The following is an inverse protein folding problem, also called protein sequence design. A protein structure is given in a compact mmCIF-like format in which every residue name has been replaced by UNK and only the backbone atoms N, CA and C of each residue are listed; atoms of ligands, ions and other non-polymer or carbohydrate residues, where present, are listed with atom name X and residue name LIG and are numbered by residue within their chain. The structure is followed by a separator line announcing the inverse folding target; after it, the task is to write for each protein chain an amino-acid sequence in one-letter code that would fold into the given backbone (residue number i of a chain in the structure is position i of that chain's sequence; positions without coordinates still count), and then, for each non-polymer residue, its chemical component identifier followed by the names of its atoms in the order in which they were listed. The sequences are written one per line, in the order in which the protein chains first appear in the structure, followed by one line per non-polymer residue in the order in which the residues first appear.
data_IF_817385184475
#
_entry.id   IF_817385184475
#
_cell.length_a   1.000
_cell.length_b   1.000
_cell.length_c   1.000
_cell.angle_alpha   90.00
_cell.angle_beta   90.00
_cell.angle_gamma   90.00
#
_symmetry.space_group_name_H-M   'P 1'
#
loop_
_entity.id
_entity.type
_entity.pdbx_description
1 polymer ?
#
# COMPACT_ATOMS: atom_id res chain seq x y z
N UNK A 1 -20.98 21.80 -5.62
CA UNK A 1 -19.94 20.60 -5.01
C UNK A 1 -18.70 21.11 -5.49
N UNK A 2 -17.68 20.84 -4.58
CA UNK A 2 -16.55 21.02 -4.68
C UNK A 2 -15.99 19.70 -5.93
N UNK A 3 -15.07 20.03 -6.80
CA UNK A 3 -14.62 18.76 -7.50
C UNK A 3 -13.88 17.62 -6.59
N UNK A 4 -14.25 16.28 -6.63
CA UNK A 4 -13.69 15.04 -5.80
C UNK A 4 -12.10 15.36 -5.99
N UNK A 5 -11.80 14.97 -4.84
CA UNK A 5 -10.27 15.54 -4.59
C UNK A 5 -9.09 14.80 -5.54
N UNK A 6 -8.33 15.10 -6.18
CA UNK A 6 -7.39 13.83 -7.44
C UNK A 6 -7.24 12.85 -7.03
N UNK A 7 -7.12 12.75 -5.90
CA UNK A 7 -6.61 11.09 -5.21
C UNK A 7 -7.51 10.25 -5.08
N UNK A 8 -8.80 10.47 -5.15
CA UNK A 8 -9.89 9.65 -5.40
C UNK A 8 -9.99 8.80 -6.62
N UNK A 9 -9.45 9.69 -8.16
CA UNK A 9 -9.62 9.45 -9.48
C UNK A 9 -7.86 8.47 -9.59
N UNK A 10 -6.57 8.81 -8.47
CA UNK A 10 -5.80 7.57 -8.51
C UNK A 10 -5.88 6.60 -7.69
N UNK A 11 -7.09 6.30 -6.43
CA UNK A 11 -7.44 5.36 -6.00
C UNK A 11 -8.09 4.25 -7.30
N UNK A 12 -8.98 5.00 -7.67
CA UNK A 12 -10.42 3.77 -8.64
C UNK A 12 -9.11 3.39 -9.82
N UNK A 13 -8.17 4.22 -10.25
CA UNK A 13 -7.16 3.67 -11.18
C UNK A 13 -6.49 2.56 -10.32
N UNK A 14 -5.96 2.78 -9.03
CA UNK A 14 -5.48 1.23 -8.61
C UNK A 14 -6.19 0.46 -8.59
N UNK A 15 -7.32 0.61 -7.71
CA UNK A 15 -8.20 -0.49 -7.80
C UNK A 15 -8.80 -1.26 -9.33
N UNK A 16 -8.84 -0.82 -10.38
CA UNK A 16 -8.87 -1.19 -11.67
C UNK A 16 -8.38 -2.06 -11.61
N UNK A 17 -7.04 -2.21 -10.90
CA UNK A 17 -6.40 -3.10 -11.56
C UNK A 17 -5.93 -4.42 -10.80
N UNK A 18 -6.91 -5.66 -10.74
CA UNK A 18 -7.33 -6.63 -10.02
C UNK A 18 -5.74 -7.34 -9.76
N UNK A 19 -4.86 -7.00 -8.87
CA UNK A 19 -3.81 -7.84 -8.19
C UNK A 19 -3.69 -9.02 -7.43
N UNK A 20 -4.72 -9.91 -7.43
CA UNK A 20 -4.65 -10.88 -6.72
C UNK A 20 -3.69 -11.70 -6.53
N UNK A 21 -3.69 -11.74 -5.19
CA UNK A 21 -1.96 -12.65 -4.58
C UNK A 21 -2.56 -14.25 -4.90
N UNK A 22 -1.79 -14.90 -5.10
CA UNK A 22 -1.90 -16.26 -4.96
C UNK A 22 -0.45 -17.41 -4.04
N UNK A 23 -1.05 -18.26 -3.21
CA UNK A 23 -0.11 -19.21 -2.67
C UNK A 23 0.88 -19.48 -3.44
N UNK A 24 0.51 -19.90 -4.61
CA UNK A 24 1.39 -20.78 -5.29
C UNK A 24 2.18 -19.10 -6.41
N UNK A 25 3.44 -19.09 -6.77
CA UNK A 25 3.72 -18.33 -7.39
C UNK A 25 3.60 -18.63 -8.71
N UNK A 26 3.36 -19.75 -9.48
CA UNK A 26 3.25 -19.89 -10.74
C UNK A 26 1.58 -19.63 -11.03
N UNK A 27 0.52 -19.08 -10.45
CA UNK A 27 -0.36 -19.03 -10.57
C UNK A 27 -0.50 -17.51 -10.58
N UNK A 28 0.42 -16.50 -10.44
CA UNK A 28 0.45 -15.15 -9.98
C UNK A 28 0.08 -14.36 -11.81
N UNK A 29 -0.83 -13.81 -11.55
CA UNK A 29 -1.17 -12.55 -12.80
C UNK A 29 0.12 -11.64 -12.74
N UNK A 30 1.38 -11.90 -13.17
CA UNK A 30 2.21 -10.94 -13.11
C UNK A 30 2.02 -9.57 -13.92
N UNK A 31 1.59 -9.96 -15.19
CA UNK A 31 1.14 -8.77 -15.78
C UNK A 31 0.31 -7.64 -15.58
N UNK A 32 -0.72 -8.00 -14.44
CA UNK A 32 -1.62 -7.18 -13.14
C UNK A 32 -0.81 -6.22 -12.71
N UNK A 33 -0.02 -7.35 -11.96
CA UNK A 33 1.31 -6.52 -11.02
C UNK A 33 2.19 -5.79 -11.77
N UNK A 34 2.63 -5.76 -12.75
CA UNK A 34 3.35 -4.55 -13.45
C UNK A 34 2.80 -3.80 -13.82
N UNK A 35 1.57 -3.79 -14.53
CA UNK A 35 0.16 -2.70 -14.80
C UNK A 35 0.23 -1.83 -13.42
N UNK A 36 0.21 -2.42 -12.69
CA UNK A 36 0.12 -1.79 -11.31
C UNK A 36 1.19 -0.72 -10.90
N UNK A 37 2.32 -1.43 -11.41
CA UNK A 37 3.35 -0.28 -11.01
C UNK A 37 3.48 0.62 -11.62
N UNK A 38 3.08 0.20 -12.96
CA UNK A 38 3.28 1.63 -14.05
C UNK A 38 1.82 2.56 -13.54
N UNK A 39 1.03 1.90 -13.53
CA UNK A 39 -0.02 3.16 -12.98
C UNK A 39 0.61 3.79 -11.54
N UNK A 40 1.14 3.23 -10.72
CA UNK A 40 1.18 4.02 -9.65
C UNK A 40 2.55 4.89 -10.19
N UNK A 41 3.43 4.67 -10.62
CA UNK A 41 4.20 5.26 -11.78
C UNK A 41 3.61 6.65 -12.52
N UNK A 42 2.63 6.47 -13.19
CA UNK A 42 1.77 7.48 -13.93
C UNK A 42 0.77 8.28 -13.35
N UNK A 43 0.37 8.16 -11.97
CA UNK A 43 -0.66 8.70 -10.49
C UNK A 43 0.30 9.18 -9.93
N UNK A 44 1.72 8.76 -9.27
CA UNK A 44 2.41 10.25 -8.54
C UNK A 44 4.04 9.85 -8.74
N UNK A 45 4.29 10.81 -10.35
CA UNK A 45 5.21 10.79 -11.28
C UNK A 45 6.35 12.02 -10.04
N UNK A 46 6.05 12.61 -9.30
CA UNK A 46 6.96 12.97 -8.31
C UNK A 46 8.02 12.13 -7.60
N UNK A 47 6.79 11.25 -6.79
CA UNK A 47 7.07 9.87 -5.86
C UNK A 47 8.51 9.12 -6.54
N UNK A 48 7.96 9.12 -8.09
CA UNK A 48 9.01 7.90 -8.87
C UNK A 48 10.29 8.65 -9.53
N UNK A 49 10.19 9.75 -9.30
CA UNK A 49 11.17 10.42 -10.27
C UNK A 49 11.85 11.16 -8.84
N UNK A 50 11.76 11.20 -7.78
CA UNK A 50 12.83 12.29 -7.02
C UNK A 50 13.02 11.14 -5.72
N UNK A 51 12.43 9.80 -5.69
CA UNK A 51 12.26 9.34 -4.38
C UNK A 51 13.37 7.65 -5.16
N UNK A 52 14.57 7.45 -4.25
CA UNK A 52 14.63 6.06 -5.09
C UNK A 52 14.31 4.94 -4.76
N UNK A 53 13.89 4.28 -5.95
CA UNK A 53 12.98 3.06 -5.53
C UNK A 53 13.84 1.96 -6.30
N UNK A 54 13.66 1.13 -4.92
CA UNK A 54 14.21 -0.52 -5.94
C UNK A 54 13.49 -1.52 -5.67
N UNK A 55 13.26 -2.58 -6.59
CA UNK A 55 12.37 -3.34 -6.41
C UNK A 55 13.03 -4.59 -5.24
N UNK A 56 12.02 -5.25 -4.56
CA UNK A 56 11.79 -6.17 -3.45
C UNK A 56 11.11 -7.28 -4.31
N UNK A 57 12.37 -8.47 -4.29
CA UNK A 57 11.56 -9.65 -5.06
C UNK A 57 10.84 -8.74 -6.76
N UNK A 58 10.14 -9.49 -6.94
CA UNK A 58 9.38 -9.34 -8.61
C UNK A 58 8.94 -8.48 -8.56
N UNK A 59 7.46 -7.85 -7.29
CA UNK A 59 6.54 -6.73 -7.80
C UNK A 59 6.89 -5.43 -6.24
N UNK A 60 7.00 -6.02 -4.89
CA UNK A 60 7.02 -5.44 -4.30
C UNK A 60 8.26 -4.05 -4.80
N UNK A 61 7.89 -2.90 -3.77
CA UNK A 61 9.08 -1.42 -3.73
C UNK A 61 9.22 -1.29 -2.52
N UNK A 62 10.42 -0.88 -2.68
CA UNK A 62 11.25 0.22 -1.41
C UNK A 62 11.36 1.70 -1.98
N UNK A 63 10.98 2.38 -1.48
CA UNK A 63 11.35 4.05 -1.71
C UNK A 63 11.99 4.50 -0.72
N UNK A 64 12.80 5.41 -0.69
CA UNK A 64 13.92 6.19 0.33
C UNK A 64 13.90 7.44 -0.09
N UNK A 65 12.84 8.50 0.53
CA UNK A 65 13.29 9.82 0.66
C UNK A 65 14.21 10.02 1.55
N UNK A 66 15.09 11.00 1.32
CA UNK A 66 16.18 11.28 1.81
C UNK A 66 15.87 12.34 2.60
N UNK A 67 15.84 12.30 4.53
CA UNK A 67 15.78 13.39 5.29
C UNK A 67 16.80 14.46 5.64
N UNK A 68 16.46 14.95 6.15
CA UNK A 68 17.58 15.81 6.66
C UNK A 68 18.93 15.80 7.52
N UNK A 69 18.74 14.28 8.03
CA UNK A 69 19.18 13.10 8.79
C UNK A 69 18.71 11.31 9.02
N UNK A 70 19.70 11.07 8.22
CA UNK A 70 19.64 9.69 8.52
C UNK A 70 18.91 8.33 9.99
N UNK A 71 19.38 9.84 10.93
CA UNK A 71 19.01 9.22 12.76
C UNK A 71 17.62 9.08 12.40
N UNK A 72 17.15 8.03 13.07
CA UNK A 72 15.98 7.58 13.40
C UNK A 72 15.00 7.95 12.43
N UNK A 73 15.33 6.71 11.38
CA UNK A 73 13.82 6.28 10.23
C UNK A 73 12.99 6.09 10.75
N UNK A 74 11.90 6.41 9.43
CA UNK A 74 10.51 6.00 9.84
C UNK A 74 10.08 4.88 8.59
N UNK A 75 9.76 4.19 8.68
CA UNK A 75 8.96 3.32 7.28
C UNK A 75 7.33 3.13 7.66
N UNK A 76 7.25 3.59 6.15
CA UNK A 76 5.50 3.17 5.70
C UNK A 76 5.23 2.21 5.30
N UNK A 77 4.44 1.30 5.57
CA UNK A 77 4.21 0.31 4.90
C UNK A 77 2.64 0.01 4.18
N UNK A 78 2.50 -1.04 3.15
CA UNK A 78 1.21 -0.86 2.68
C UNK A 78 1.65 -2.04 1.70
N UNK A 79 0.06 -2.68 1.03
CA UNK A 79 0.38 -3.97 0.24
C UNK A 79 -0.25 -3.58 -0.78
N UNK A 80 0.15 -3.88 -2.25
CA UNK A 80 -0.41 -4.41 -3.40
C UNK A 80 -1.32 -4.83 -3.82
N UNK A 81 -1.16 -5.99 -3.51
CA UNK A 81 -2.19 -7.44 -3.57
C UNK A 81 -3.49 -7.18 -2.87
N UNK A 82 -4.08 -8.07 -3.51
CA UNK A 82 -5.73 -7.95 -2.72
C UNK A 82 -5.69 -9.89 -2.30
N UNK A 83 -7.22 -9.93 -1.54
CA UNK A 83 -6.93 -10.75 -2.24
C UNK A 83 -8.22 -12.01 -2.93
N UNK A 84 -8.33 -12.76 -2.93
CA UNK A 84 -9.86 -13.22 -4.12
C UNK A 84 -10.77 -12.35 -3.94
N UNK A 85 -11.87 -12.77 -5.15
CA UNK A 85 -13.12 -11.99 -4.79
C UNK A 85 -14.16 -13.32 -5.01
N UNK A 86 -14.66 -13.62 -4.58
CA UNK A 86 -15.87 -14.44 -4.71
C UNK A 86 -16.71 -14.16 -5.31
N UNK A 87 -17.18 -14.44 -6.54
CA UNK A 87 -17.88 -14.43 -7.60
C UNK A 87 -19.43 -14.74 -7.59
N UNK A 88 -19.57 -15.43 -6.59
CA UNK A 88 -21.06 -15.79 -5.88
C UNK A 88 -21.80 -14.80 -5.18
N UNK A 89 -20.73 -13.93 -4.45
CA UNK A 89 -21.10 -13.16 -3.29
C UNK A 89 -21.90 -11.95 -4.33
N UNK A 90 -22.95 -11.69 -3.42
CA UNK A 90 -23.82 -9.74 -3.80
C UNK A 90 -23.00 -8.96 -4.15
N UNK A 91 -22.25 -9.03 -4.78
CA UNK A 91 -21.45 -7.59 -4.93
C UNK A 91 -22.52 -6.25 -5.10
N UNK A 92 -22.30 -5.16 -4.92
CA UNK A 92 -23.48 -3.75 -4.81
C UNK A 92 -22.67 -3.23 -5.49
N UNK A 93 -21.51 -3.21 -6.39
CA UNK A 93 -21.02 -2.47 -7.53
C UNK A 93 -19.89 -3.52 -7.74
N UNK A 94 -19.41 -3.46 -8.53
CA UNK A 94 -17.95 -5.00 -9.39
C UNK A 94 -16.96 -4.27 -8.81
N UNK A 95 -16.60 -6.12 -8.22
CA UNK A 95 -15.24 -5.66 -7.29
C UNK A 95 -14.08 -4.78 -7.65
N UNK A 96 -13.96 -5.01 -8.55
CA UNK A 96 -12.34 -4.15 -9.34
C UNK A 96 -13.05 -2.72 -10.29
N UNK A 97 -14.71 -2.43 -10.15
CA UNK A 97 -15.28 -0.99 -10.88
C UNK A 97 -14.37 0.16 -10.46
N UNK A 98 -14.04 0.73 -9.16
CA UNK A 98 -13.61 1.32 -7.79
C UNK A 98 -14.26 2.86 -8.27
N UNK A 99 -15.81 2.69 -8.48
CA UNK A 99 -17.41 3.22 -8.68
C UNK A 99 -17.07 3.96 -7.18
N UNK A 100 -17.31 5.80 -7.74
CA UNK A 100 -17.74 6.40 -6.42
C UNK A 100 -19.16 6.84 -6.36
N UNK A 101 -19.66 6.18 -5.68
CA UNK A 101 -20.89 6.02 -4.73
C UNK A 101 -21.36 6.54 -3.42
N UNK A 102 -22.33 7.76 -3.27
CA UNK A 102 -22.04 8.09 -2.00
C UNK A 102 -21.20 8.79 -0.81
N UNK A 103 -19.85 8.93 -1.53
CA UNK A 103 -18.92 9.82 -0.77
C UNK A 103 -17.72 8.53 -0.78
N UNK A 104 -18.19 7.47 -1.19
CA UNK A 104 -16.81 6.54 -0.67
C UNK A 104 -16.71 5.81 -2.21
N UNK A 105 -15.44 5.41 -2.13
CA UNK A 105 -14.75 4.56 -3.58
C UNK A 105 -15.27 2.78 -3.30
N UNK A 106 -15.87 2.52 -4.20
CA UNK A 106 -16.33 1.02 -3.77
C UNK A 106 -15.06 0.01 -4.57
N UNK A 107 -15.17 -1.31 -4.34
CA UNK A 107 -13.95 -2.17 -5.10
C UNK A 107 -13.40 -2.65 -4.16
N UNK A 108 -12.50 -4.21 -3.68
CA UNK A 108 -11.77 -5.23 -3.91
C UNK A 108 -10.23 -4.00 -3.30
N UNK A 109 -9.99 -3.75 -2.24
CA UNK A 109 -8.68 -3.18 -2.08
C UNK A 109 -8.35 -1.49 -2.16
N UNK A 110 -9.97 -0.93 -1.70
CA UNK A 110 -10.09 0.58 -1.24
C UNK A 110 -9.30 0.64 -0.18
N UNK A 111 -9.59 -0.48 0.83
CA UNK A 111 -9.98 0.10 2.34
C UNK A 111 -8.08 -0.52 2.48
N UNK A 112 -8.29 -1.94 2.12
CA UNK A 112 -7.67 -3.67 2.07
C UNK A 112 -6.55 -4.02 0.98
N UNK A 113 -5.45 -2.73 0.65
CA UNK A 113 -4.80 -1.82 1.30
C UNK A 113 -4.23 -0.25 0.10
N UNK A 114 -4.59 -0.43 -0.87
CA UNK A 114 -4.21 0.36 -2.27
C UNK A 114 -5.04 1.72 -1.78
N UNK A 115 -6.02 1.82 -1.05
CA UNK A 115 -6.19 3.13 0.09
C UNK A 115 -5.09 3.60 0.89
N UNK A 116 -4.29 3.07 1.48
CA UNK A 116 -3.43 3.13 1.66
C UNK A 116 -1.94 3.50 1.21
N UNK A 117 -1.81 2.81 0.34
CA UNK A 117 -0.89 2.93 -0.79
C UNK A 117 -1.07 4.07 -1.47
N UNK A 118 -2.30 4.61 -1.63
CA UNK A 118 -3.08 6.08 -2.91
C UNK A 118 -2.50 7.11 -1.31
N UNK A 119 -3.11 7.28 -0.16
CA UNK A 119 -3.05 7.79 0.88
C UNK A 119 -1.40 8.10 0.91
N UNK A 120 -0.42 7.31 1.34
CA UNK A 120 1.00 7.94 1.36
C UNK A 120 1.95 7.97 0.47
N UNK A 121 1.11 7.59 -0.88
CA UNK A 121 2.01 8.13 -2.08
C UNK A 121 1.47 9.86 -2.65
N UNK A 122 0.13 10.07 -2.43
CA UNK A 122 -0.70 11.43 -2.24
C UNK A 122 0.37 12.25 -1.29
N UNK A 123 0.61 12.18 -0.33
CA UNK A 123 1.19 12.80 0.58
C UNK A 123 2.76 13.42 0.67
N UNK A 124 2.94 12.22 0.04
CA UNK A 124 4.59 12.31 -0.67
C UNK A 124 4.40 13.46 -1.96
N UNK A 125 3.48 12.98 -2.97
CA UNK A 125 3.77 13.78 -4.00
C UNK A 125 3.62 15.24 -3.77
N UNK A 126 2.80 15.25 -3.10
CA UNK A 126 2.16 17.16 -2.60
C UNK A 126 3.32 17.63 -1.70
N UNK A 127 3.83 16.75 -0.95
CA UNK A 127 5.14 16.73 0.29
C UNK A 127 5.65 17.71 -1.08
N UNK A 128 6.69 16.77 -1.86
CA UNK A 128 7.67 17.02 -3.12
C UNK A 128 7.18 18.11 -3.84
N UNK A 129 6.11 18.56 -4.12
CA UNK A 129 5.68 19.52 -5.20
C UNK A 129 5.81 20.77 -4.28
N UNK A 130 5.94 20.68 -2.95
CA UNK A 130 5.71 21.85 -2.14
C UNK A 130 7.15 21.97 -1.84
N UNK A 131 8.11 21.72 -2.41
CA UNK A 131 9.44 21.35 -1.74
C UNK A 131 10.12 21.11 -0.37
N UNK A 132 9.06 20.22 0.12
CA UNK A 132 9.61 19.47 1.64
C UNK A 132 10.59 18.68 1.42
N UNK A 133 11.27 19.16 2.45
CA UNK A 133 12.66 17.84 2.94
C UNK A 133 12.35 17.11 4.72
N UNK A 134 11.35 15.39 4.51
CA UNK A 134 11.64 15.77 6.29
C UNK A 134 12.50 15.65 6.86
N UNK A 135 12.30 15.61 8.34
CA UNK A 135 14.02 15.49 9.47
C UNK A 135 14.44 14.49 8.95
N UNK A 136 13.92 13.48 9.24
CA UNK A 136 14.32 12.27 9.12
C UNK A 136 14.33 11.73 7.59
N UNK A 137 14.96 10.69 7.50
CA UNK A 137 14.94 9.78 5.98
C UNK A 137 13.74 8.88 6.27
N UNK A 138 12.88 8.69 5.37
CA UNK A 138 11.41 8.58 4.67
C UNK A 138 11.63 6.95 4.36
N UNK A 139 11.11 5.87 4.71
CA UNK A 139 11.13 4.86 3.28
C UNK A 139 9.90 4.22 3.42
N UNK A 140 9.51 4.26 2.19
CA UNK A 140 8.03 3.29 1.64
C UNK A 140 8.45 2.10 1.56
N UNK A 141 7.38 1.55 1.91
CA UNK A 141 7.81 0.03 1.87
C UNK A 141 6.38 -1.01 1.11
N UNK A 142 6.51 -1.20 0.28
CA UNK A 142 5.12 -1.32 -0.12
C UNK A 142 4.93 -3.36 -0.68
N UNK A 143 4.38 -4.52 0.17
CA UNK A 143 4.66 -5.22 -0.48
C UNK A 143 3.61 -5.33 -1.41
N UNK A 144 3.47 -7.25 -2.04
CA UNK A 144 2.96 -7.65 -3.40
C UNK A 144 2.55 -9.21 -2.90
N UNK A 145 2.22 -9.49 -1.37
CA UNK A 145 1.84 -10.69 -1.51
C UNK A 145 1.65 -10.72 -0.15
N UNK A 146 1.08 -9.68 0.62
CA UNK A 146 0.75 -10.26 2.24
C UNK A 146 -0.29 -10.62 2.42
N UNK A 147 -0.99 -10.64 1.64
CA UNK A 147 -2.34 -11.56 2.04
C UNK A 147 -2.48 -13.30 1.89
N UNK A 148 -0.96 -13.46 0.97
CA UNK A 148 -0.64 -14.94 1.55
C UNK A 148 0.24 -14.58 2.17
N UNK A 149 0.82 -14.11 3.50
CA UNK A 149 1.97 -14.41 4.28
C UNK A 149 3.25 -14.33 3.33
N UNK A 150 3.74 -13.42 2.24
CA UNK A 150 4.26 -13.80 1.91
C UNK A 150 5.97 -13.18 2.00
N UNK A 151 6.76 -12.59 0.75
CA UNK A 151 8.05 -12.87 1.25
C UNK A 151 8.76 -11.53 1.16
N UNK A 152 7.74 -10.84 0.80
CA UNK A 152 8.51 -9.45 0.58
C UNK A 152 8.22 -8.14 1.71
N UNK A 153 7.99 -8.64 2.43
CA UNK A 153 8.27 -8.04 3.83
C UNK A 153 9.58 -8.43 4.44
N UNK A 154 9.80 -9.46 4.58
CA UNK A 154 11.11 -9.92 5.21
C UNK A 154 11.99 -9.67 4.46
N UNK A 155 11.73 -9.74 2.79
CA UNK A 155 13.12 -9.69 1.82
C UNK A 155 13.29 -7.53 2.23
N UNK A 156 12.02 -7.22 2.01
CA UNK A 156 12.35 -5.83 2.44
C UNK A 156 13.29 -5.04 3.87
N UNK A 157 12.77 -6.08 5.01
CA UNK A 157 13.68 -5.60 6.11
C UNK A 157 14.84 -5.96 5.85
N UNK A 158 15.25 -7.10 5.04
CA UNK A 158 16.98 -8.14 4.97
C UNK A 158 17.68 -6.26 4.18
N UNK A 159 16.68 -6.17 2.82
CA UNK A 159 17.05 -4.77 2.26
C UNK A 159 17.19 -3.27 2.93
N UNK A 160 17.08 -2.95 3.90
CA UNK A 160 16.69 -1.87 5.20
C UNK A 160 18.24 -2.75 5.76
N UNK A 161 18.21 -3.87 6.39
CA UNK A 161 19.05 -3.91 7.20
C UNK A 161 20.48 -3.97 6.44
N UNK A 162 20.88 -4.51 5.57
CA UNK A 162 21.76 -4.61 4.95
C UNK A 162 22.32 -2.80 3.67
N UNK A 163 21.50 -2.01 4.37
CA UNK A 163 21.73 -0.63 4.26
C UNK A 163 22.32 0.38 5.38
N UNK A 164 22.11 -0.44 6.66
CA UNK A 164 22.19 -0.61 7.55
C UNK A 164 21.32 0.30 8.65
N UNK A 165 19.84 0.55 8.09
CA UNK A 165 18.75 1.09 8.46
C UNK A 165 18.54 0.33 9.44
N UNK A 166 17.84 1.17 10.79
CA UNK A 166 16.94 0.44 11.93
C UNK A 166 15.99 1.37 11.91
N UNK A 167 14.60 1.35 11.82
CA UNK A 167 13.65 2.10 11.89
C UNK A 167 13.26 2.31 13.30
N UNK A 168 13.35 3.68 13.73
CA UNK A 168 12.55 3.81 14.92
C UNK A 168 11.13 3.66 15.15
N UNK A 169 10.62 3.70 14.05
CA UNK A 169 9.18 3.80 13.78
C UNK A 169 8.25 2.74 12.84
N UNK A 170 8.04 2.10 12.81
CA UNK A 170 7.30 1.45 11.15
C UNK A 170 5.56 1.70 11.38
N UNK A 171 5.00 2.53 10.79
CA UNK A 171 3.55 2.43 10.47
C UNK A 171 3.43 1.55 9.46
N UNK A 172 2.42 0.70 9.90
CA UNK A 172 1.95 -0.53 8.69
C UNK A 172 -0.09 -0.38 9.30
N UNK A 173 -0.52 -1.37 8.17
CA UNK A 173 -2.06 -1.18 9.01
C UNK A 173 -2.63 -2.33 9.35
N UNK A 174 -3.55 -2.73 9.31
CA UNK A 174 -4.61 -3.25 10.63
C UNK A 174 -4.52 -2.60 11.93
N UNK A 175 -4.58 -3.39 12.99
CA UNK A 175 -5.65 -2.97 13.82
C UNK A 175 -7.33 -2.56 14.52
N UNK A 176 -7.45 -3.78 15.09
CA UNK A 176 -8.68 -3.51 15.20
C UNK A 176 -9.56 -3.45 16.85
N UNK A 177 -10.50 -2.97 16.85
CA UNK A 177 -11.13 -3.34 18.48
C UNK A 177 -12.02 -4.49 17.90
N UNK A 178 -11.83 -5.79 18.58
CA UNK A 178 -12.72 -6.48 18.32
C UNK A 178 -13.12 -7.19 19.84
N UNK A 179 -14.55 -8.03 19.45
CA UNK A 179 -14.93 -8.03 20.70
C UNK A 179 -15.31 -9.97 20.94
N UNK A 180 -15.42 -10.29 21.74
CA UNK A 180 -15.24 -11.94 21.92
C UNK A 180 -14.18 -12.69 20.90
N UNK A 181 -13.04 -11.68 20.98
CA UNK A 181 -12.34 -12.54 19.88
C UNK A 181 -10.87 -13.66 20.23
N UNK A 182 -11.24 -14.00 21.47
CA UNK A 182 -10.79 -15.12 22.22
C UNK A 182 -11.84 -15.85 22.71
N UNK A 183 -12.11 -17.83 23.01
CA UNK A 183 -13.03 -17.88 23.95
C UNK A 183 -12.28 -17.54 25.88
N UNK A 184 -13.60 -17.41 26.46
CA UNK A 184 -13.56 -16.62 27.44
C UNK A 184 -12.62 -15.16 27.87
N UNK A 185 -12.26 -14.23 27.13
CA UNK A 185 -12.67 -13.56 27.06
C UNK A 185 -14.03 -12.24 26.35
N UNK A 186 -14.19 -11.36 27.77
CA UNK A 186 -15.54 -10.98 27.48
C UNK A 186 -15.66 -9.38 27.30
N UNK A 187 -13.83 -8.94 26.90
CA UNK A 187 -14.06 -7.66 26.99
C UNK A 187 -13.17 -7.00 25.66
N UNK A 188 -13.85 -6.20 25.18
CA UNK A 188 -12.78 -5.60 23.52
C UNK A 188 -11.44 -6.17 23.81
N UNK A 189 -10.89 -6.19 22.90
CA UNK A 189 -9.12 -6.37 23.04
C UNK A 189 -8.28 -5.15 21.59
N UNK A 190 -7.58 -4.60 21.82
CA UNK A 190 -7.11 -4.31 20.09
C UNK A 190 -6.38 -5.55 19.84
N UNK A 191 -6.41 -5.99 18.71
CA UNK A 191 -5.70 -6.29 17.65
C UNK A 191 -4.95 -6.68 17.01
#
# INVERSE_FOLDING_TARGET
MNPPDPVVAKLQALVRIPTVSTPDPADLDTAAFDALLDALRAQFPRVFADLAATRVLDHGLLLHWPGTSADRPVVLMAHLDVVPVDTSAPWQHPPFGGDVVDGAVWGRGTLDDKGSVAAICEAVERLLADGFVPAQDVWLSFGADEEVSGRCAPAAVEALRGRGVRPWFVLDEGGAVAHDAFPGVDRPLAV
#
